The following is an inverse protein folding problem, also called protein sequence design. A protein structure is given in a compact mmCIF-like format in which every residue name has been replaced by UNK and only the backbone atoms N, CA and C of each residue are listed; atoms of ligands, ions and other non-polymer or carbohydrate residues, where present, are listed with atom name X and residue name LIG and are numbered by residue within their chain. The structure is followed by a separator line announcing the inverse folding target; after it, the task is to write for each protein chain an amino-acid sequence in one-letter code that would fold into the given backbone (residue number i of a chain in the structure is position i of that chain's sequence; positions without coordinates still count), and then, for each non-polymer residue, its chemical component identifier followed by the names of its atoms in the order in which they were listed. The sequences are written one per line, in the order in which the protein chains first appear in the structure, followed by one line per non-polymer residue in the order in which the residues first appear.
data_IF_493100922165
#
_entry.id   IF_493100922165
#
_cell.length_a   1.000
_cell.length_b   1.000
_cell.length_c   1.000
_cell.angle_alpha   90.00
_cell.angle_beta   90.00
_cell.angle_gamma   90.00
#
_symmetry.space_group_name_H-M   'P 1'
#
loop_
_entity.id
_entity.type
_entity.pdbx_description
1 polymer ?
#
# COMPACT_ATOMS: atom_id res chain seq x y z
N UNK A 1 -2.71 42.26 17.52
CA UNK A 1 -2.93 40.92 18.19
C UNK A 1 -3.02 40.18 17.45
N UNK A 2 -1.99 39.10 16.77
CA UNK A 2 -2.38 38.38 15.74
C UNK A 2 -2.55 37.01 16.13
N UNK A 3 -3.65 36.47 15.53
CA UNK A 3 -4.70 35.24 15.88
C UNK A 3 -3.73 34.94 15.31
N UNK A 4 -3.59 33.61 16.13
CA UNK A 4 -2.67 32.49 15.80
C UNK A 4 -3.24 31.06 15.40
N UNK A 5 -3.52 31.09 14.46
CA UNK A 5 -3.22 28.75 13.60
C UNK A 5 -4.79 28.33 14.00
N UNK A 6 -5.29 28.42 13.13
CA UNK A 6 -6.44 27.55 12.40
C UNK A 6 -6.36 26.21 12.35
N UNK A 7 -5.34 25.32 13.23
CA UNK A 7 -5.33 23.60 12.83
C UNK A 7 -6.56 23.07 12.55
N UNK A 8 -7.16 23.34 11.24
CA UNK A 8 -7.77 22.36 10.52
C UNK A 8 -7.56 21.12 10.39
N UNK A 9 -7.56 20.13 11.64
CA UNK A 9 -7.77 18.52 11.43
C UNK A 9 -8.33 18.18 9.62
N UNK A 10 -7.49 17.87 8.84
CA UNK A 10 -8.10 16.97 7.61
C UNK A 10 -8.77 16.05 8.52
N UNK A 11 -9.84 16.46 8.40
CA UNK A 11 -11.31 15.11 8.16
C UNK A 11 -11.18 13.77 7.31
N UNK A 12 -10.06 13.07 8.01
CA UNK A 12 -10.17 11.69 6.74
C UNK A 12 -11.49 10.92 6.84
N UNK A 13 -11.90 10.56 5.35
CA UNK A 13 -13.05 10.51 5.17
C UNK A 13 -13.22 9.19 5.66
N UNK A 14 -14.06 8.43 6.90
CA UNK A 14 -14.03 7.05 7.03
C UNK A 14 -14.82 6.46 6.56
N UNK A 15 -13.94 5.62 4.98
CA UNK A 15 -14.14 4.85 4.26
C UNK A 15 -15.01 3.42 4.98
N UNK A 16 -15.93 2.84 4.32
CA UNK A 16 -16.53 1.56 4.78
C UNK A 16 -15.07 0.47 4.78
N UNK A 17 -15.17 -0.50 5.46
CA UNK A 17 -13.92 -1.49 5.58
C UNK A 17 -14.22 -2.27 4.43
N UNK A 18 -13.38 -2.27 3.15
CA UNK A 18 -13.21 -2.99 2.59
C UNK A 18 -12.71 -4.15 2.61
N UNK A 19 -13.41 -5.54 2.32
CA UNK A 19 -12.67 -6.57 3.02
C UNK A 19 -11.48 -6.93 2.49
N UNK A 20 -10.14 -7.00 3.01
CA UNK A 20 -8.67 -7.57 2.62
C UNK A 20 -8.87 -8.74 1.25
N UNK A 21 -8.45 -8.41 -0.04
CA UNK A 21 -8.19 -9.10 -0.52
C UNK A 21 -7.49 -10.74 -0.28
N UNK A 22 -6.08 -10.47 0.44
CA UNK A 22 -5.06 -11.57 0.96
C UNK A 22 -5.94 -12.02 2.28
N UNK A 23 -7.24 -11.71 2.62
CA UNK A 23 -7.52 -12.38 3.91
C UNK A 23 -8.62 -13.15 3.19
N UNK A 24 -9.34 -12.90 2.02
CA UNK A 24 -10.46 -13.89 1.19
C UNK A 24 -9.71 -14.96 1.03
N UNK A 25 -8.57 -14.99 0.08
CA UNK A 25 -7.93 -15.82 -0.69
C UNK A 25 -6.83 -16.40 0.02
N UNK A 26 -6.77 -16.37 1.35
CA UNK A 26 -6.06 -17.24 2.55
C UNK A 26 -4.40 -17.08 2.43
N UNK A 27 -4.12 -15.96 1.37
CA UNK A 27 -2.97 -15.34 1.26
C UNK A 27 -1.68 -14.93 1.44
N UNK A 28 -0.32 -15.21 1.97
CA UNK A 28 0.31 -13.91 2.17
C UNK A 28 1.27 -13.41 1.24
N UNK A 29 1.46 -12.06 1.07
CA UNK A 29 2.15 -11.30 -0.04
C UNK A 29 3.89 -11.96 0.27
N UNK A 30 4.08 -12.65 -1.09
CA UNK A 30 5.55 -12.91 -1.03
C UNK A 30 6.11 -12.30 -2.14
N UNK A 31 7.52 -11.69 -1.86
CA UNK A 31 8.30 -11.47 -3.18
C UNK A 31 8.63 -12.24 -4.21
N UNK A 32 8.23 -13.23 -4.33
CA UNK A 32 8.33 -14.08 -5.19
C UNK A 32 7.32 -14.33 -6.65
N UNK A 33 6.06 -13.73 -5.57
CA UNK A 33 5.02 -13.59 -6.76
C UNK A 33 4.85 -11.84 -7.14
N UNK A 34 5.40 -11.43 -8.20
CA UNK A 34 5.57 -10.21 -8.39
C UNK A 34 4.45 -9.92 -9.17
N UNK A 35 4.12 -11.14 -9.91
CA UNK A 35 3.03 -10.36 -10.79
C UNK A 35 1.64 -10.21 -9.96
N UNK A 36 1.39 -10.46 -8.64
CA UNK A 36 0.38 -9.79 -7.67
C UNK A 36 0.88 -8.62 -6.95
N UNK A 37 2.33 -8.60 -6.68
CA UNK A 37 2.61 -7.65 -5.81
C UNK A 37 2.66 -6.46 -7.12
N UNK A 38 2.47 -6.31 -7.64
CA UNK A 38 2.52 -5.26 -9.96
C UNK A 38 1.24 -4.87 -9.43
N UNK A 39 0.26 -5.11 -8.86
CA UNK A 39 -1.71 -4.59 -8.72
C UNK A 39 -1.23 -3.93 -7.94
N UNK A 40 -0.32 -3.87 -6.81
CA UNK A 40 -0.45 -2.96 -5.50
C UNK A 40 0.79 -1.56 -5.37
N UNK A 41 1.41 -1.83 -6.75
CA UNK A 41 1.94 -0.28 -7.48
C UNK A 41 1.30 0.08 -8.39
N UNK A 42 1.60 1.50 -8.09
CA UNK A 42 0.98 2.48 -9.04
C UNK A 42 2.05 2.48 -10.31
N UNK A 43 1.59 2.70 -11.47
CA UNK A 43 2.66 2.77 -12.37
C UNK A 43 4.02 3.56 -12.66
N UNK A 44 3.70 4.49 -11.54
CA UNK A 44 5.11 5.21 -11.10
C UNK A 44 5.94 4.68 -10.14
N UNK A 45 6.06 3.58 -10.19
CA UNK A 45 6.74 2.61 -9.05
C UNK A 45 6.38 2.96 -7.48
N UNK A 46 5.80 3.70 -7.08
CA UNK A 46 5.11 3.59 -5.35
C UNK A 46 3.85 2.50 -5.36
N UNK A 47 4.39 2.41 -4.30
CA UNK A 47 3.19 1.79 -3.63
C UNK A 47 1.90 1.94 -3.01
N UNK A 48 0.83 1.36 -3.45
CA UNK A 48 -0.34 2.11 -3.27
C UNK A 48 -0.97 2.01 -1.78
N UNK A 49 -1.35 3.50 -1.03
CA UNK A 49 -2.02 3.29 0.41
C UNK A 49 -2.97 2.33 0.40
N UNK A 50 -2.97 1.59 1.72
CA UNK A 50 -4.27 0.20 2.29
C UNK A 50 -5.50 1.30 1.97
N UNK A 51 -5.88 2.87 2.08
CA UNK A 51 -6.90 2.87 1.56
C UNK A 51 -7.89 2.80 0.53
N UNK A 52 -6.52 2.58 -0.66
CA UNK A 52 -6.87 2.66 -2.18
C UNK A 52 -7.58 1.00 -2.34
N UNK A 53 -6.30 0.20 -1.70
CA UNK A 53 -5.97 -1.57 -2.28
C UNK A 53 -7.42 -1.83 -1.10
N UNK A 54 -7.87 -1.91 0.02
CA UNK A 54 -8.50 -2.15 1.21
C UNK A 54 -7.71 -3.70 1.66
N UNK A 55 -6.21 -3.48 1.94
CA UNK A 55 -5.68 -4.28 2.22
C UNK A 55 -5.69 -3.91 3.81
N UNK A 56 -5.22 -5.06 5.16
CA UNK A 56 -5.55 -4.92 6.12
C UNK A 56 -3.56 -4.64 6.85
N UNK A 57 -3.82 -3.80 7.76
CA UNK A 57 -2.63 -3.29 8.24
C UNK A 57 -1.69 -4.27 8.57
N UNK A 58 -2.28 -5.49 9.08
CA UNK A 58 -1.63 -6.62 9.48
C UNK A 58 -0.33 -7.23 8.07
N UNK A 59 -1.70 -7.12 6.62
CA UNK A 59 -0.98 -7.50 5.13
C UNK A 59 -0.31 -6.89 4.38
N UNK A 60 -0.60 -5.25 4.73
CA UNK A 60 0.45 -4.17 4.88
C UNK A 60 1.72 -4.11 4.61
N UNK A 61 2.00 -4.70 5.96
CA UNK A 61 3.41 -4.48 6.72
C UNK A 61 4.14 -5.56 5.66
N UNK A 62 3.30 -6.92 6.05
CA UNK A 62 4.00 -7.46 5.10
C UNK A 62 4.70 -7.54 3.35
N UNK A 63 3.39 -6.99 2.68
CA UNK A 63 3.11 -6.23 1.30
C UNK A 63 4.50 -5.77 1.12
N UNK A 64 4.72 -4.77 2.40
CA UNK A 64 5.83 -3.40 2.02
C UNK A 64 7.38 -3.94 1.97
N UNK A 65 7.39 -5.20 2.85
CA UNK A 65 8.45 -6.02 3.34
C UNK A 65 8.76 -6.56 1.81
N UNK A 66 7.36 -7.57 0.83
CA UNK A 66 7.82 -7.86 -0.19
C UNK A 66 8.37 -7.44 -1.07
N UNK A 67 7.37 -6.19 -1.16
CA UNK A 67 7.88 -5.34 -2.46
C UNK A 67 8.95 -4.73 -2.23
N UNK A 68 9.74 -4.09 -1.27
CA UNK A 68 10.99 -4.01 -0.72
C UNK A 68 12.12 -4.99 -1.33
N UNK A 69 11.80 -5.96 -0.90
CA UNK A 69 12.90 -7.43 -1.16
C UNK A 69 12.74 -7.95 -3.06
N UNK A 70 11.46 -7.46 -3.46
CA UNK A 70 11.11 -7.55 -5.16
C UNK A 70 11.86 -6.83 -5.75
N UNK A 71 12.13 -5.34 -4.96
CA UNK A 71 12.44 -4.43 -5.92
C UNK A 71 14.31 -4.38 -6.02
N UNK A 72 14.75 -4.87 -4.63
CA UNK A 72 16.40 -5.40 -4.57
C UNK A 72 17.04 -6.02 -4.92
N UNK A 73 15.92 -7.30 -5.51
CA UNK A 73 16.40 -8.46 -6.46
C UNK A 73 15.99 -7.85 -7.76
N UNK A 74 15.00 -6.68 -8.61
CA UNK A 74 14.80 -6.25 -9.49
C UNK A 74 13.58 -7.09 -10.45
N UNK A 75 13.01 -7.74 -9.46
CA UNK A 75 11.58 -8.19 -10.44
C UNK A 75 10.50 -6.72 -10.36
N UNK A 76 10.39 -6.08 -9.52
CA UNK A 76 9.68 -4.67 -9.31
C UNK A 76 10.56 -3.37 -9.47
N UNK A 77 10.35 -2.53 -10.39
CA UNK A 77 10.83 -0.80 -10.72
C UNK A 77 10.85 0.21 -9.29
N UNK A 78 11.58 0.19 -9.35
CA UNK A 78 11.78 1.91 -8.09
C UNK A 78 11.37 3.02 -8.51
N UNK A 79 11.36 3.17 -10.32
CA UNK A 79 11.34 4.67 -10.93
C UNK A 79 10.48 4.18 -11.68
N UNK A 80 9.75 4.74 -12.67
CA UNK A 80 8.48 5.39 -13.51
C UNK A 80 9.59 4.47 -14.77
N UNK A 81 8.92 3.80 -15.94
CA UNK A 81 9.95 4.05 -17.01
C UNK A 81 9.67 4.85 -17.98
#
# INVERSE_FOLDING_TARGET
MAKVRSSRKPQIPKKSKKDCPFCKDKSAPDYKKYNILQEFISDRGKMIPSVYTGVCTRHQKKLSESIKRARFLGLLPFTPV
#
